data_IF_087187888415
#
_entry.id   IF_087187888415
#
_cell.length_a   1.000
_cell.length_b   1.000
_cell.length_c   1.000
_cell.angle_alpha   90.00
_cell.angle_beta   90.00
_cell.angle_gamma   90.00
#
_symmetry.space_group_name_H-M   'P 1'
#
loop_
_entity.id
_entity.type
_entity.pdbx_description
1 polymer ?
#
# COMPACT_ATOMS: atom_id res chain seq x y z
N UNK A 1 -25.29 17.78 -7.09
CA UNK A 1 -24.01 17.39 -6.23
C UNK A 1 -24.23 15.67 -5.72
N UNK A 2 -22.76 15.00 -6.67
CA UNK A 2 -23.34 13.41 -6.48
C UNK A 2 -23.20 13.10 -4.82
N UNK A 3 -24.26 12.29 -4.64
CA UNK A 3 -23.85 11.72 -3.06
C UNK A 3 -22.80 11.36 -3.03
N UNK A 4 -22.13 11.47 -1.55
CA UNK A 4 -20.60 11.15 -0.68
C UNK A 4 -20.61 10.05 -1.40
N UNK A 5 -21.61 9.48 -0.64
CA UNK A 5 -21.81 7.62 -1.09
C UNK A 5 -21.53 6.96 -2.31
N UNK A 6 -21.95 7.80 -3.45
CA UNK A 6 -21.57 7.76 -4.89
C UNK A 6 -19.74 7.84 -5.57
N UNK A 7 -19.44 8.59 -4.50
CA UNK A 7 -18.15 9.01 -5.12
C UNK A 7 -17.19 7.89 -4.69
N UNK A 8 -17.67 7.65 -2.83
CA UNK A 8 -16.89 6.27 -2.55
C UNK A 8 -16.64 5.28 -2.97
N UNK A 9 -18.41 4.95 -3.31
CA UNK A 9 -18.72 3.69 -4.31
C UNK A 9 -17.46 3.49 -5.84
N UNK A 10 -18.16 4.89 -6.51
CA UNK A 10 -17.19 5.07 -7.89
C UNK A 10 -15.12 4.62 -7.35
N UNK A 11 -15.32 5.06 -6.20
CA UNK A 11 -13.66 4.22 -6.04
C UNK A 11 -12.99 2.97 -5.95
N UNK A 12 -14.19 2.19 -5.68
CA UNK A 12 -14.48 0.76 -5.59
C UNK A 12 -14.76 0.13 -4.03
N UNK A 13 -15.29 1.33 -3.01
CA UNK A 13 -15.90 1.05 -1.63
C UNK A 13 -17.32 -0.06 -1.87
N UNK A 14 -17.54 -1.00 -1.21
CA UNK A 14 -19.41 -1.35 -0.44
C UNK A 14 -19.85 -0.13 -0.15
N UNK A 15 -21.44 -0.10 -0.40
CA UNK A 15 -22.29 0.81 -0.10
C UNK A 15 -21.94 0.70 1.66
N UNK A 16 -21.97 -0.15 2.44
CA UNK A 16 -21.83 -0.21 3.55
C UNK A 16 -20.73 0.24 4.14
N UNK A 17 -19.66 0.08 3.46
CA UNK A 17 -18.21 0.96 4.03
C UNK A 17 -18.28 2.24 3.33
N UNK A 18 -19.02 3.00 2.52
CA UNK A 18 -19.16 4.08 2.13
C UNK A 18 -20.02 4.84 3.40
N UNK A 19 -21.18 4.42 3.29
CA UNK A 19 -21.73 5.05 4.36
C UNK A 19 -21.11 5.00 5.97
N UNK A 20 -20.62 3.78 6.75
CA UNK A 20 -19.73 3.94 7.66
C UNK A 20 -18.45 5.18 7.32
N UNK A 21 -17.88 4.99 6.63
CA UNK A 21 -17.09 6.15 6.25
C UNK A 21 -17.59 7.52 6.02
N UNK A 22 -18.68 7.68 5.73
CA UNK A 22 -19.56 9.62 5.51
C UNK A 22 -19.88 9.30 6.95
N UNK A 23 -20.05 8.69 8.08
CA UNK A 23 -20.30 8.75 9.60
C UNK A 23 -19.13 9.64 9.95
N UNK A 24 -17.65 9.30 9.59
CA UNK A 24 -16.62 9.75 9.64
C UNK A 24 -16.45 11.02 9.32
N UNK A 25 -16.73 12.12 9.75
CA UNK A 25 -16.26 13.57 9.04
C UNK A 25 -14.89 13.88 9.02
N UNK A 26 -14.29 13.62 9.59
CA UNK A 26 -12.74 13.90 9.66
C UNK A 26 -11.86 12.52 8.04
N UNK A 27 -12.21 11.66 8.35
CA UNK A 27 -12.19 10.87 7.25
C UNK A 27 -12.73 10.68 5.88
N UNK A 28 -13.89 11.06 6.02
CA UNK A 28 -14.42 11.44 4.88
C UNK A 28 -14.45 12.47 4.13
N UNK A 29 -14.08 13.85 4.45
CA UNK A 29 -13.50 14.97 4.36
C UNK A 29 -11.94 14.83 3.69
N UNK A 30 -11.14 13.96 4.14
CA UNK A 30 -9.90 13.51 4.02
C UNK A 30 -9.90 13.01 2.78
N UNK A 31 -10.86 11.70 2.64
CA UNK A 31 -11.08 10.59 1.35
C UNK A 31 -11.34 11.64 0.12
N UNK A 32 -12.44 12.49 0.18
CA UNK A 32 -12.84 13.47 -1.02
C UNK A 32 -11.71 14.46 -1.12
N UNK A 33 -10.77 14.86 -0.23
CA UNK A 33 -9.49 15.85 -0.94
C UNK A 33 -8.72 14.54 -1.86
N UNK A 34 -8.62 13.49 -1.05
CA UNK A 34 -7.53 12.70 -1.96
C UNK A 34 -8.36 12.39 -3.63
N UNK A 35 -9.52 11.62 -3.07
CA UNK A 35 -10.18 11.53 -4.36
C UNK A 35 -10.23 12.46 -5.50
N UNK A 36 -10.46 14.10 -4.99
CA UNK A 36 -10.32 14.92 -6.01
C UNK A 36 -8.67 15.24 -6.51
N UNK A 37 -7.96 15.25 -5.68
CA UNK A 37 -6.50 15.23 -6.17
C UNK A 37 -6.54 14.41 -7.27
N UNK A 38 -6.90 12.99 -6.77
CA UNK A 38 -6.70 11.79 -8.02
C UNK A 38 -6.95 12.24 -9.19
N UNK A 39 -8.14 12.82 -9.24
CA UNK A 39 -9.17 13.31 -10.42
C UNK A 39 -8.51 14.13 -11.27
N UNK A 40 -7.96 15.24 -10.09
CA UNK A 40 -7.30 16.29 -11.14
C UNK A 40 -5.97 15.67 -11.59
N UNK A 41 -5.14 14.79 -11.43
CA UNK A 41 -3.95 13.92 -12.07
C UNK A 41 -4.41 13.18 -13.22
N UNK A 42 -5.32 12.28 -13.21
CA UNK A 42 -5.72 11.40 -14.06
C UNK A 42 -6.73 11.76 -15.12
N UNK A 43 -6.88 13.51 -14.71
CA UNK A 43 -8.38 13.93 -15.57
C UNK A 43 -9.68 13.54 -15.60
N UNK A 44 -9.84 12.87 -17.40
CA UNK A 44 -10.84 11.95 -17.61
C UNK A 44 -11.17 10.63 -17.34
N UNK A 45 -10.10 10.44 -17.31
CA UNK A 45 -9.50 8.71 -16.41
C UNK A 45 -9.74 8.60 -15.13
N UNK A 46 -11.20 7.94 -15.47
CA UNK A 46 -11.35 7.26 -13.95
C UNK A 46 -10.63 6.61 -13.41
N UNK A 47 -10.69 6.75 -11.63
CA UNK A 47 -9.56 6.04 -10.78
C UNK A 47 -10.31 4.58 -10.91
N UNK A 48 -8.98 3.67 -10.89
CA UNK A 48 -9.25 2.51 -10.70
C UNK A 48 -9.77 1.76 -9.14
N UNK A 49 -10.87 0.64 -9.43
CA UNK A 49 -11.03 0.17 -7.96
C UNK A 49 -10.11 0.15 -7.41
N UNK A 50 -8.86 -0.67 -7.61
CA UNK A 50 -8.00 -1.06 -7.14
C UNK A 50 -7.04 0.08 -6.61
N UNK A 51 -6.46 1.00 -7.16
CA UNK A 51 -5.85 2.15 -6.77
C UNK A 51 -6.75 2.90 -5.91
N UNK A 52 -8.20 3.05 -6.00
CA UNK A 52 -9.08 3.47 -4.97
C UNK A 52 -9.37 3.04 -3.43
N UNK A 53 -9.18 1.71 -3.56
CA UNK A 53 -9.25 0.55 -2.42
C UNK A 53 -7.83 1.05 -1.81
N UNK A 54 -6.63 1.30 -2.61
CA UNK A 54 -5.28 1.86 -1.58
C UNK A 54 -5.40 3.02 -0.99
N UNK A 55 -5.98 4.35 -1.86
CA UNK A 55 -6.45 6.03 -1.47
C UNK A 55 -7.41 5.28 -0.10
N UNK A 56 -7.90 4.80 -0.19
CA UNK A 56 -9.03 4.07 1.40
C UNK A 56 -8.05 4.11 2.74
N UNK A 57 -7.15 2.81 1.84
CA UNK A 57 -6.41 2.29 3.07
C UNK A 57 -5.42 3.15 3.23
N UNK A 58 -4.75 3.98 2.37
CA UNK A 58 -4.30 4.87 2.84
C UNK A 58 -4.35 6.45 4.08
N UNK A 59 -5.68 7.01 3.64
CA UNK A 59 -6.34 8.01 4.46
C UNK A 59 -6.89 7.50 5.87
N UNK A 60 -7.05 6.02 5.95
CA UNK A 60 -7.64 5.41 6.74
C UNK A 60 -6.40 5.48 8.14
N UNK A 61 -5.00 5.25 7.30
CA UNK A 61 -3.65 5.15 8.26
C UNK A 61 -2.75 6.42 8.51
N UNK A 62 -2.91 7.53 7.24
CA UNK A 62 -2.61 8.70 7.49
C UNK A 62 -2.66 9.73 8.23
N UNK A 63 -1.86 10.00 9.60
CA UNK A 63 -1.87 11.01 10.27
C UNK A 63 -1.42 12.26 9.91
N UNK A 64 -0.68 12.01 8.87
CA UNK A 64 0.06 13.61 8.47
C UNK A 64 -0.65 14.00 7.02
N UNK A 65 -1.52 15.36 6.89
CA UNK A 65 -2.38 15.30 5.67
C UNK A 65 -1.46 15.99 4.81
N UNK A 66 -0.15 16.58 5.61
CA UNK A 66 0.86 17.00 4.50
C UNK A 66 1.24 16.21 3.05
N UNK A 67 0.82 15.30 3.86
CA UNK A 67 2.14 13.86 2.82
C UNK A 67 0.62 13.49 2.19
N UNK A 68 -0.51 13.24 2.28
CA UNK A 68 -1.81 12.66 1.01
C UNK A 68 -1.31 13.31 -0.16
N UNK A 69 -1.57 14.98 -0.91
CA UNK A 69 -0.94 14.77 -1.97
C UNK A 69 0.33 13.82 -2.55
N UNK A 70 1.36 13.89 -2.05
CA UNK A 70 2.24 13.18 -2.34
C UNK A 70 2.20 11.59 -2.84
N UNK A 71 1.62 10.66 -1.58
CA UNK A 71 1.08 9.62 -1.99
C UNK A 71 0.00 9.41 -2.32
N UNK A 72 -0.43 9.89 -2.77
CA UNK A 72 -1.88 9.76 -3.73
C UNK A 72 -1.23 9.96 -5.23
N UNK A 73 -0.62 11.23 -5.68
CA UNK A 73 0.29 10.86 -6.53
C UNK A 73 1.04 9.55 -6.94
N UNK A 74 1.57 8.93 -5.94
CA UNK A 74 2.41 7.74 -6.27
C UNK A 74 0.95 6.56 -6.35
N UNK A 75 0.40 6.47 -5.75
CA UNK A 75 -0.48 5.55 -6.06
C UNK A 75 -1.26 5.74 -7.45
N UNK A 76 -1.91 6.76 -7.98
CA UNK A 76 -2.06 7.17 -9.20
C UNK A 76 -1.68 6.74 -10.28
N UNK A 77 -0.13 7.20 -10.13
CA UNK A 77 1.19 6.87 -11.03
C UNK A 77 1.74 5.71 -11.35
N UNK A 78 0.76 4.67 -9.89
CA UNK A 78 1.27 3.00 -10.46
C UNK A 78 2.49 2.99 -9.22
N UNK A 79 3.39 3.85 -8.89
CA UNK A 79 4.13 3.96 -8.40
C UNK A 79 3.91 2.34 -6.81
N UNK A 80 2.76 3.05 -6.51
CA UNK A 80 2.50 1.96 -5.60
C UNK A 80 1.48 1.23 -5.70
N UNK A 81 1.45 0.06 -5.89
CA UNK A 81 0.35 -1.02 -6.41
C UNK A 81 -0.45 -1.84 -5.09
N UNK A 82 0.70 -2.17 -4.45
CA UNK A 82 0.12 -3.11 -3.07
C UNK A 82 0.66 -2.65 -1.81
N UNK A 83 -0.80 -3.10 -1.16
CA UNK A 83 -0.96 -2.55 0.39
C UNK A 83 0.21 -2.84 1.09
N UNK A 84 0.91 -3.97 0.91
CA UNK A 84 2.52 -4.21 1.18
C UNK A 84 3.36 -2.73 1.07
N UNK A 85 3.54 -2.44 -0.43
CA UNK A 85 4.14 -1.14 -0.33
C UNK A 85 3.67 0.45 0.25
N UNK A 86 2.07 0.23 -0.21
CA UNK A 86 1.76 1.49 1.21
C UNK A 86 1.86 1.60 2.56
N UNK A 87 2.19 0.34 3.08
CA UNK A 87 2.08 -0.12 4.71
C UNK A 87 3.73 0.63 4.84
N UNK A 88 4.46 0.21 4.05
CA UNK A 88 6.21 0.67 4.02
C UNK A 88 6.16 2.16 3.64
N UNK A 89 5.57 2.75 3.08
CA UNK A 89 5.67 4.05 2.74
C UNK A 89 4.94 5.09 3.86
N UNK A 90 4.17 4.20 4.45
CA UNK A 90 3.23 5.36 5.86
C UNK A 90 4.44 4.77 6.96
N UNK A 91 5.20 3.51 7.08
CA UNK A 91 5.84 3.44 7.66
C UNK A 91 7.51 4.47 7.67
N UNK A 92 7.74 4.83 6.84
CA UNK A 92 8.57 5.63 6.08
C UNK A 92 8.46 7.09 6.20
N UNK A 93 7.20 7.29 6.09
CA UNK A 93 6.92 8.95 6.70
C UNK A 93 6.64 9.15 7.74
N UNK A 94 6.49 8.11 8.53
CA UNK A 94 6.43 8.14 10.05
C UNK A 94 7.80 8.63 10.79
N UNK A 95 8.50 7.51 9.84
CA UNK A 95 10.15 7.44 10.77
C UNK A 95 11.04 9.07 9.79
N UNK A 96 10.64 9.40 9.13
CA UNK A 96 11.31 10.69 8.68
C UNK A 96 9.96 11.95 8.88
N UNK A 97 9.87 12.07 9.81
CA UNK A 97 9.00 13.79 9.73
C UNK A 97 9.84 15.01 9.24
N UNK A 98 10.54 15.23 8.96
CA UNK A 98 11.24 15.91 7.80
C UNK A 98 10.90 16.01 6.43
N UNK A 99 10.29 17.87 6.36
CA UNK A 99 9.54 18.29 5.18
C UNK A 99 10.21 17.90 3.75
N UNK A 100 12.07 17.86 4.11
CA UNK A 100 12.45 17.16 2.61
C UNK A 100 12.84 16.08 2.59
N UNK A 101 12.17 15.26 2.08
CA UNK A 101 11.89 13.49 1.99
C UNK A 101 13.27 13.55 0.56
N UNK A 102 14.12 12.65 0.86
CA UNK A 102 14.68 12.19 -0.40
C UNK A 102 13.98 10.47 -1.02
N UNK A 103 13.47 11.87 -1.94
CA UNK A 103 12.46 10.67 -3.18
C UNK A 103 12.73 9.20 -3.48
N UNK A 104 14.65 9.41 -3.65
CA UNK A 104 15.24 8.37 -4.34
C UNK A 104 15.50 7.33 -2.72
N UNK A 105 15.58 7.58 -1.94
CA UNK A 105 15.56 6.77 -0.67
C UNK A 105 14.23 6.54 -0.57
N UNK A 106 13.11 7.06 -0.51
CA UNK A 106 11.63 6.83 -0.43
C UNK A 106 11.00 5.47 -1.37
N UNK A 107 11.75 5.74 -2.78
CA UNK A 107 11.12 4.90 -3.78
C UNK A 107 12.49 3.64 -3.85
N UNK A 108 13.42 3.73 -3.02
CA UNK A 108 13.67 2.35 -2.73
C UNK A 108 13.59 1.87 -1.85
N UNK A 109 13.00 2.39 -0.61
CA UNK A 109 12.93 1.95 0.51
C UNK A 109 11.00 1.42 0.23
N UNK A 110 10.10 1.73 -0.47
CA UNK A 110 9.13 1.26 -0.74
C UNK A 110 8.97 0.40 -1.94
N UNK A 111 10.31 -0.31 -2.44
CA UNK A 111 10.43 -0.45 -3.48
C UNK A 111 9.54 -0.31 -5.05
N UNK A 112 9.18 0.69 -5.22
CA UNK A 112 8.67 1.28 -6.01
C UNK A 112 9.66 1.00 -7.46
N UNK A 113 9.34 0.49 -8.31
CA UNK A 113 9.81 0.15 -9.73
C UNK A 113 10.46 -1.51 -9.66
N UNK A 114 10.05 -1.97 -8.30
CA UNK A 114 10.98 -3.25 -8.54
C UNK A 114 9.90 -4.32 -9.11
N UNK A 115 10.37 -4.86 -9.81
CA UNK A 115 9.52 -6.04 -10.92
C UNK A 115 10.29 -7.05 -10.22
N UNK A 116 9.22 -7.85 -9.20
CA UNK A 116 9.46 -9.41 -8.99
C UNK A 116 9.15 -10.26 -9.89
N UNK A 117 10.26 -10.88 -10.65
CA UNK A 117 10.00 -12.07 -11.24
C UNK A 117 9.93 -14.10 -10.38
N UNK A 118 9.44 -14.74 -11.23
CA UNK A 118 8.98 -15.79 -10.59
C UNK A 118 10.31 -16.49 -10.12
N UNK A 119 11.81 -16.11 -10.81
CA UNK A 119 12.87 -16.73 -10.36
C UNK A 119 13.36 -16.03 -9.33
N UNK A 120 13.38 -14.71 -8.91
CA UNK A 120 13.64 -14.10 -7.45
C UNK A 120 12.88 -14.73 -6.72
N UNK A 121 11.35 -15.05 -6.66
CA UNK A 121 10.74 -15.83 -5.58
C UNK A 121 11.50 -17.03 -5.41
N UNK A 122 11.65 -18.01 -6.65
CA UNK A 122 12.54 -19.11 -5.92
C UNK A 122 13.75 -19.27 -5.26
N UNK A 123 14.45 -18.11 -5.79
CA UNK A 123 16.03 -18.13 -5.18
C UNK A 123 15.56 -17.81 -3.54
N UNK A 124 14.58 -16.83 -3.61
CA UNK A 124 14.41 -15.82 -1.95
C UNK A 124 13.44 -17.68 -1.20
N UNK A 125 13.22 -17.43 -1.46
CA UNK A 125 12.22 -18.84 -1.02
C UNK A 125 13.29 -20.02 -0.90
N UNK A 126 14.12 -20.65 -1.69
CA UNK A 126 15.02 -21.31 -1.44
C UNK A 126 16.09 -21.03 -0.51
N UNK A 127 16.37 -19.94 -0.70
CA UNK A 127 17.39 -19.44 0.57
C UNK A 127 16.85 -19.16 2.09
N UNK A 128 15.42 -18.88 2.36
CA UNK A 128 14.97 -19.12 3.58
C UNK A 128 14.99 -20.47 3.37
N UNK A 129 14.42 -21.48 2.90
CA UNK A 129 14.11 -22.64 3.21
C UNK A 129 15.87 -23.28 3.74
N UNK A 130 16.61 -22.70 3.09
CA UNK A 130 18.05 -23.81 3.99
C UNK A 130 18.34 -23.09 4.84
N UNK A 131 18.31 -22.00 5.41
CA UNK A 131 18.58 -21.15 6.52
C UNK A 131 17.59 -21.50 7.78
N UNK A 132 16.03 -22.23 7.60
CA UNK A 132 15.40 -22.91 8.22
C UNK A 132 15.46 -24.88 8.41
N UNK A 133 16.74 -24.94 7.39
CA UNK A 133 16.45 -25.98 7.34
C UNK A 133 16.27 -27.82 8.24
N UNK A 134 16.98 -27.12 9.52
CA UNK A 134 17.17 -28.13 10.56
C UNK A 134 15.89 -28.00 11.24
N UNK A 135 14.96 -27.45 11.39
CA UNK A 135 14.06 -26.61 12.30
C UNK A 135 12.71 -27.41 11.16
N UNK A 136 12.84 -27.11 10.27
CA UNK A 136 12.06 -27.81 9.19
C UNK A 136 11.58 -29.49 9.20
N UNK A 137 12.95 -29.46 9.28
CA UNK A 137 13.77 -31.30 9.25
C UNK A 137 13.04 -32.03 10.52
N UNK A 138 12.90 -31.38 11.82
CA UNK A 138 12.41 -31.54 13.29
C UNK A 138 10.96 -31.69 13.08
N UNK A 139 10.43 -30.48 12.53
CA UNK A 139 8.85 -29.92 13.03
C UNK A 139 8.09 -30.65 12.04
N UNK A 140 8.79 -30.58 10.82
CA UNK A 140 8.22 -31.01 9.82
C UNK A 140 6.96 -30.13 9.77
N UNK A 141 5.57 -30.22 9.21
CA UNK A 141 4.49 -29.68 9.28
C UNK A 141 3.77 -28.86 10.31
N UNK A 142 4.92 -29.56 10.99
CA UNK A 142 4.44 -28.77 12.62
C UNK A 142 4.79 -27.37 12.74
N UNK A 143 5.82 -27.09 11.74
CA UNK A 143 6.65 -26.05 11.61
C UNK A 143 5.76 -24.33 11.03
N UNK A 144 5.86 -23.78 11.61
CA UNK A 144 5.32 -22.40 11.33
C UNK A 144 5.47 -21.88 10.12
N UNK A 145 4.94 -22.17 8.52
CA UNK A 145 4.91 -21.86 7.32
C UNK A 145 4.72 -20.60 7.92
N UNK A 146 4.02 -19.92 8.33
CA UNK A 146 3.74 -17.99 8.61
C UNK A 146 5.51 -17.63 8.33
N UNK A 147 6.32 -18.19 8.97
CA UNK A 147 7.40 -17.24 9.17
C UNK A 147 8.11 -17.30 8.07
N UNK A 148 8.20 -18.05 7.17
CA UNK A 148 8.59 -18.65 5.87
C UNK A 148 8.56 -17.41 5.32
N UNK A 149 6.78 -17.27 4.77
CA UNK A 149 5.98 -16.63 3.75
C UNK A 149 6.40 -15.12 4.41
N UNK A 150 6.31 -14.83 5.65
CA UNK A 150 6.89 -13.58 5.93
C UNK A 150 8.11 -12.99 5.47
N UNK A 151 9.03 -14.28 5.42
CA UNK A 151 10.52 -13.61 5.00
C UNK A 151 10.33 -13.33 3.65
N UNK A 152 9.97 -14.87 3.01
CA UNK A 152 9.89 -13.96 1.30
C UNK A 152 9.18 -13.36 1.11
N UNK A 153 8.22 -12.40 1.85
CA UNK A 153 7.32 -11.12 1.34
C UNK A 153 8.65 -10.34 1.66
N UNK A 154 8.97 -10.31 2.33
CA UNK A 154 10.45 -8.87 3.08
C UNK A 154 11.65 -9.27 2.19
N UNK A 155 11.79 -10.11 1.58
CA UNK A 155 13.01 -10.56 0.39
C UNK A 155 12.54 -9.69 -0.52
N UNK A 156 11.78 -10.33 -0.96
CA UNK A 156 11.75 -10.00 -2.61
C UNK A 156 10.96 -8.52 -2.89
N UNK A 157 10.60 -7.91 -1.97
CA UNK A 157 10.21 -6.46 -1.93
C UNK A 157 11.14 -5.18 -1.79
N UNK A 158 12.19 -5.68 -1.03
CA UNK A 158 13.34 -4.84 -0.88
C UNK A 158 14.38 -4.93 -0.74
N UNK A 159 14.78 -5.61 -2.45
CA UNK A 159 15.58 -6.01 -3.07
C UNK A 159 15.48 -5.44 -4.53
#
# INVERSE_FOLDING_TARGET
>A
MADAVSIFMSIGLSEQKAKETLKNEALSSTLKKAIEQAQGLLGSAGIEKTAGTLLYNMVTRLKDSNRLSFLTEYIITRKITSELQLSVALDFLKSHPQENLDQLEFEAACGVGVVVTPELIEDAVELIIRKHKDQLLAERYRFNMGILMGEAFRFVLFR
#
